data_IF_225287794846
#
_entry.id   IF_225287794846
#
_cell.length_a   1.000
_cell.length_b   1.000
_cell.length_c   1.000
_cell.angle_alpha   90.00
_cell.angle_beta   90.00
_cell.angle_gamma   90.00
#
_symmetry.space_group_name_H-M   'P 1'
#
loop_
_entity.id
_entity.type
_entity.pdbx_description
1 polymer ?
#
# COMPACT_ATOMS: atom_id res chain seq x y z
N UNK A 1 -29.79 -14.34 38.95
CA UNK A 1 -31.20 -14.04 39.22
C UNK A 1 -32.11 -14.97 39.70
N UNK A 2 -31.81 -15.93 39.64
CA UNK A 2 -32.69 -17.15 40.11
C UNK A 2 -32.59 -17.54 41.78
N UNK A 3 -31.26 -16.83 42.26
CA UNK A 3 -30.73 -17.31 43.58
C UNK A 3 -31.53 -16.37 44.73
N UNK A 4 -31.50 -14.48 43.94
CA UNK A 4 -32.62 -13.65 44.74
C UNK A 4 -33.62 -14.13 44.67
N UNK A 5 -34.21 -14.24 43.47
CA UNK A 5 -35.48 -14.66 43.68
C UNK A 5 -36.17 -15.82 44.49
N UNK A 6 -35.14 -16.83 44.61
CA UNK A 6 -35.51 -18.04 45.80
C UNK A 6 -35.11 -17.52 46.85
N UNK A 7 -34.08 -16.96 47.14
CA UNK A 7 -34.26 -16.09 48.62
C UNK A 7 -35.28 -15.21 49.39
N UNK A 8 -35.66 -14.52 48.28
CA UNK A 8 -36.50 -13.61 48.54
C UNK A 8 -38.36 -14.86 48.90
N UNK A 9 -38.57 -15.67 47.84
CA UNK A 9 -39.75 -16.41 47.96
C UNK A 9 -39.50 -17.14 49.00
N UNK A 10 -38.08 -17.84 49.43
CA UNK A 10 -37.98 -18.31 50.85
C UNK A 10 -38.11 -17.67 52.07
N UNK A 11 -37.60 -16.08 51.89
CA UNK A 11 -37.63 -15.47 53.33
C UNK A 11 -38.80 -15.48 53.59
N UNK A 12 -39.80 -14.79 52.41
CA UNK A 12 -41.32 -14.15 52.47
C UNK A 12 -41.89 -15.41 52.89
N UNK A 13 -42.29 -16.70 52.57
CA UNK A 13 -42.36 -17.98 52.97
C UNK A 13 -42.48 -18.22 54.32
N UNK A 14 -40.92 -17.86 55.14
CA UNK A 14 -40.14 -18.37 56.53
C UNK A 14 -41.31 -17.30 56.97
N UNK A 15 -41.21 -16.02 56.60
CA UNK A 15 -41.67 -14.73 57.65
C UNK A 15 -43.23 -14.76 57.38
N UNK A 16 -44.05 -15.26 56.93
CA UNK A 16 -45.57 -15.60 56.18
C UNK A 16 -45.75 -16.54 57.49
N UNK A 17 -44.78 -17.61 57.69
CA UNK A 17 -45.47 -18.97 58.05
C UNK A 17 -45.20 -18.80 59.37
N UNK A 18 -44.11 -17.71 59.81
CA UNK A 18 -44.01 -17.66 61.42
C UNK A 18 -45.07 -16.57 61.78
N UNK A 19 -45.22 -15.53 61.64
CA UNK A 19 -46.34 -14.71 61.42
C UNK A 19 -47.72 -15.51 61.96
N UNK A 20 -48.40 -16.33 61.11
CA UNK A 20 -49.33 -17.05 61.25
C UNK A 20 -49.42 -18.24 62.19
N UNK A 21 -48.26 -18.61 62.42
CA UNK A 21 -47.70 -19.67 63.61
C UNK A 21 -48.10 -19.09 64.64
N UNK A 22 -48.01 -17.39 64.90
CA UNK A 22 -47.79 -16.71 66.25
C UNK A 22 -49.14 -16.53 66.64
N UNK A 23 -49.79 -16.01 65.79
CA UNK A 23 -50.95 -15.40 65.55
C UNK A 23 -52.38 -16.15 65.80
N UNK A 24 -52.09 -17.59 65.44
CA UNK A 24 -52.69 -19.12 65.43
C UNK A 24 -52.57 -19.23 66.87
N UNK A 25 -51.43 -19.60 67.53
CA UNK A 25 -51.43 -19.45 69.01
C UNK A 25 -51.71 -18.71 69.65
N UNK A 26 -51.66 -17.05 69.32
CA UNK A 26 -52.53 -16.05 70.18
C UNK A 26 -54.14 -16.49 70.01
N UNK A 27 -54.50 -16.60 68.83
CA UNK A 27 -56.33 -16.87 68.89
C UNK A 27 -56.58 -18.22 69.53
N UNK A 28 -55.81 -19.04 69.28
CA UNK A 28 -56.02 -20.53 70.30
C UNK A 28 -56.04 -20.72 71.68
N UNK A 29 -55.00 -19.34 72.59
CA UNK A 29 -54.94 -18.76 74.02
C UNK A 29 -56.17 -18.44 74.14
N UNK A 30 -56.85 -17.36 72.75
CA UNK A 30 -57.67 -16.29 73.47
C UNK A 30 -59.08 -17.70 73.76
N UNK A 31 -58.88 -18.19 72.44
CA UNK A 31 -60.72 -19.28 72.83
C UNK A 31 -60.39 -20.13 74.07
N UNK A 32 -58.97 -20.41 74.80
CA UNK A 32 -58.68 -21.10 75.82
C UNK A 32 -59.44 -20.12 76.87
N UNK A 33 -59.26 -18.63 76.66
CA UNK A 33 -59.40 -17.69 77.78
C UNK A 33 -61.24 -17.71 77.93
N UNK A 34 -61.64 -17.42 76.54
CA UNK A 34 -63.00 -17.25 76.32
C UNK A 34 -63.94 -18.81 77.48
N UNK A 35 -63.18 -19.91 76.93
CA UNK A 35 -63.87 -21.49 77.48
C UNK A 35 -63.72 -21.31 79.02
N UNK A 36 -62.68 -20.73 79.41
CA UNK A 36 -62.63 -20.77 80.71
C UNK A 36 -63.15 -19.38 81.92
N UNK A 37 -63.72 -18.46 80.92
CA UNK A 37 -64.50 -17.19 81.25
C UNK A 37 -66.07 -17.74 81.16
N UNK A 38 -66.32 -18.84 80.49
CA UNK A 38 -67.64 -19.25 80.22
C UNK A 38 -68.26 -20.23 81.27
N UNK A 39 -67.21 -21.61 81.59
CA UNK A 39 -67.81 -22.35 82.27
C UNK A 39 -67.41 -21.99 84.18
N UNK A 40 -67.20 -20.63 84.12
CA UNK A 40 -67.23 -19.73 85.80
C UNK A 40 -68.32 -19.37 86.00
N UNK A 41 -69.29 -19.37 84.66
CA UNK A 41 -70.57 -18.08 85.25
C UNK A 41 -71.46 -19.50 86.48
N UNK A 42 -71.33 -20.42 86.69
CA UNK A 42 -72.34 -21.35 86.71
C UNK A 42 -71.63 -21.91 88.55
N UNK A 43 -70.50 -22.06 88.73
CA UNK A 43 -69.97 -22.43 90.25
C UNK A 43 -69.27 -21.21 90.89
N UNK A 44 -69.48 -21.26 92.21
CA UNK A 44 -69.19 -20.38 93.16
C UNK A 44 -67.86 -19.91 93.41
N UNK A 45 -67.78 -18.10 93.56
CA UNK A 45 -67.20 -17.46 94.24
C UNK A 45 -65.81 -18.31 94.73
N UNK A 46 -64.63 -17.58 94.43
CA UNK A 46 -63.21 -18.47 95.81
C UNK A 46 -61.88 -18.60 94.69
N UNK A 47 -61.49 -18.69 94.04
CA UNK A 47 -60.36 -19.29 93.14
C UNK A 47 -60.53 -18.42 91.68
N UNK A 48 -61.87 -18.38 90.92
CA UNK A 48 -61.46 -17.56 89.79
C UNK A 48 -61.03 -16.08 89.03
N UNK A 49 -60.85 -15.59 90.33
CA UNK A 49 -59.93 -14.02 89.91
C UNK A 49 -58.67 -14.13 89.94
N UNK A 50 -57.93 -15.11 90.31
CA UNK A 50 -56.55 -15.32 90.76
C UNK A 50 -55.97 -16.27 89.18
N UNK A 51 -56.71 -16.68 88.73
CA UNK A 51 -56.56 -17.42 87.48
C UNK A 51 -57.02 -16.25 86.36
N UNK A 52 -57.97 -15.71 86.30
CA UNK A 52 -58.04 -14.40 85.43
C UNK A 52 -56.89 -13.83 85.30
N UNK A 53 -56.82 -13.08 85.96
CA UNK A 53 -55.59 -12.23 86.32
C UNK A 53 -54.44 -12.65 85.67
N UNK A 54 -54.00 -14.15 85.61
CA UNK A 54 -52.77 -14.90 85.63
C UNK A 54 -53.07 -14.77 83.68
N UNK A 55 -54.00 -15.31 83.30
CA UNK A 55 -54.07 -15.60 81.79
C UNK A 55 -53.99 -14.28 81.40
N UNK A 56 -54.79 -13.37 81.57
CA UNK A 56 -54.44 -12.12 80.83
C UNK A 56 -53.39 -11.78 80.60
N UNK A 57 -52.14 -11.61 81.98
CA UNK A 57 -50.81 -11.45 81.97
C UNK A 57 -50.16 -12.41 81.02
N UNK A 58 -50.51 -13.00 80.89
CA UNK A 58 -50.27 -14.57 79.84
C UNK A 58 -49.95 -13.98 78.44
N UNK A 59 -51.23 -13.57 78.04
CA UNK A 59 -51.82 -13.13 76.47
C UNK A 59 -50.63 -11.85 76.56
N UNK A 60 -51.14 -11.02 77.05
CA UNK A 60 -50.10 -9.80 77.24
C UNK A 60 -49.03 -9.64 76.31
N UNK A 61 -48.17 -10.42 77.67
CA UNK A 61 -46.99 -11.33 76.93
C UNK A 61 -46.73 -11.88 75.95
N UNK A 62 -48.14 -12.64 75.41
CA UNK A 62 -47.63 -13.30 74.28
C UNK A 62 -48.10 -12.35 72.92
N UNK A 63 -49.13 -11.10 72.88
CA UNK A 63 -48.85 -10.33 71.95
C UNK A 63 -48.15 -9.53 72.34
N UNK A 64 -46.51 -8.83 73.22
CA UNK A 64 -45.95 -8.27 72.89
C UNK A 64 -44.98 -9.25 72.55
N UNK A 65 -44.66 -10.64 72.59
CA UNK A 65 -43.78 -11.17 71.57
C UNK A 65 -44.20 -11.41 70.21
N UNK A 66 -45.59 -11.05 69.91
CA UNK A 66 -45.92 -11.25 68.73
C UNK A 66 -45.60 -10.12 68.07
N UNK A 67 -45.70 -9.10 68.67
CA UNK A 67 -45.76 -7.73 67.90
C UNK A 67 -44.07 -7.21 67.69
N UNK A 68 -43.26 -7.72 68.90
CA UNK A 68 -41.86 -7.97 68.30
C UNK A 68 -40.75 -8.55 67.23
N UNK A 69 -41.73 -9.80 67.30
CA UNK A 69 -41.38 -10.81 65.92
C UNK A 69 -41.97 -9.64 64.70
N UNK A 70 -43.04 -9.52 64.74
CA UNK A 70 -43.55 -9.09 63.45
C UNK A 70 -42.57 -7.79 62.93
N UNK A 71 -42.43 -6.78 64.32
CA UNK A 71 -41.08 -5.71 63.77
C UNK A 71 -40.21 -6.18 63.20
N UNK A 72 -39.40 -7.34 64.08
CA UNK A 72 -38.27 -7.92 63.76
C UNK A 72 -38.58 -8.39 61.94
N UNK A 73 -39.48 -9.21 61.92
CA UNK A 73 -39.85 -9.82 60.57
C UNK A 73 -39.89 -8.12 59.34
N UNK A 74 -40.93 -7.24 60.17
CA UNK A 74 -40.92 -6.18 58.95
C UNK A 74 -39.17 -5.14 58.59
N UNK A 75 -38.52 -5.42 59.59
CA UNK A 75 -37.04 -4.79 59.37
C UNK A 75 -36.33 -6.08 58.09
N UNK A 76 -36.39 -7.11 58.37
CA UNK A 76 -35.58 -7.92 57.49
C UNK A 76 -36.13 -7.60 56.56
N UNK A 77 -37.54 -7.61 56.17
CA UNK A 77 -37.92 -7.34 54.24
C UNK A 77 -37.58 -6.30 54.15
N UNK A 78 -37.50 -5.21 54.65
CA UNK A 78 -37.09 -3.96 54.52
C UNK A 78 -35.47 -4.01 54.13
N UNK A 79 -34.86 -4.45 55.14
CA UNK A 79 -33.43 -4.33 54.71
C UNK A 79 -33.12 -5.28 53.66
N UNK A 80 -33.88 -6.46 53.19
CA UNK A 80 -33.74 -7.08 51.80
C UNK A 80 -33.99 -6.21 50.75
N UNK A 81 -35.16 -5.69 50.50
CA UNK A 81 -35.57 -4.33 49.65
C UNK A 81 -34.47 -3.76 49.77
N UNK A 82 -34.09 -2.58 50.35
CA UNK A 82 -33.12 -1.93 50.27
C UNK A 82 -31.87 -2.53 49.43
N UNK A 83 -31.04 -3.53 49.92
CA UNK A 83 -30.36 -4.27 49.24
C UNK A 83 -30.49 -4.91 47.72
N UNK A 84 -31.74 -5.39 47.63
CA UNK A 84 -31.88 -5.58 46.13
C UNK A 84 -32.16 -4.24 45.39
N UNK A 85 -32.47 -3.13 45.56
CA UNK A 85 -32.40 -2.11 44.89
C UNK A 85 -30.72 -1.42 44.91
N UNK A 86 -30.13 -1.92 45.99
CA UNK A 86 -28.81 -1.51 45.51
C UNK A 86 -28.22 -2.63 44.68
N UNK A 87 -28.31 -3.87 44.76
CA UNK A 87 -27.86 -4.97 44.10
C UNK A 87 -28.24 -4.47 42.30
N UNK A 88 -29.31 -4.05 42.26
CA UNK A 88 -30.00 -4.02 40.88
C UNK A 88 -29.55 -2.43 40.05
N UNK A 89 -29.13 -1.86 40.96
CA UNK A 89 -28.76 -0.08 40.77
C UNK A 89 -26.70 -0.37 40.32
N UNK A 90 -26.07 -1.51 41.54
CA UNK A 90 -24.74 -1.97 41.16
C UNK A 90 -24.65 -2.52 39.74
N UNK A 91 -25.93 -3.56 39.74
CA UNK A 91 -25.65 -4.28 38.04
C UNK A 91 -25.82 -3.67 37.00
N UNK A 92 -26.60 -2.55 37.14
CA UNK A 92 -27.44 -1.55 35.98
C UNK A 92 -25.97 -0.71 35.84
N UNK A 93 -25.67 -0.14 36.39
CA UNK A 93 -23.95 0.62 36.53
C UNK A 93 -22.87 -0.13 35.83
N UNK A 94 -22.56 -1.61 36.30
CA UNK A 94 -21.84 -2.46 35.86
C UNK A 94 -22.12 -2.46 34.00
N UNK A 95 -23.30 -3.00 33.93
CA UNK A 95 -23.22 -3.15 32.39
C UNK A 95 -23.47 -1.84 31.77
N UNK A 96 -24.24 -1.19 32.00
CA UNK A 96 -24.38 0.25 31.47
C UNK A 96 -23.34 1.46 30.84
N UNK A 97 -22.67 1.20 32.27
CA UNK A 97 -21.47 1.74 32.21
C UNK A 97 -20.13 1.58 32.27
N UNK A 98 -20.06 0.64 33.22
CA UNK A 98 -18.39 0.25 33.86
C UNK A 98 -17.85 -0.26 32.67
N UNK A 99 -18.46 -1.48 31.89
CA UNK A 99 -17.95 -2.35 31.02
C UNK A 99 -17.15 -1.19 29.72
N UNK A 100 -17.94 0.00 29.41
CA UNK A 100 -18.01 0.79 28.28
C UNK A 100 -16.56 1.22 28.73
N UNK A 101 -16.20 1.92 29.73
CA UNK A 101 -15.14 2.69 30.16
C UNK A 101 -14.42 1.73 29.89
N UNK A 102 -14.37 0.26 30.59
CA UNK A 102 -13.04 -0.57 30.37
C UNK A 102 -12.82 -0.72 29.34
N UNK A 103 -13.58 -0.68 28.44
CA UNK A 103 -12.98 -0.86 27.01
C UNK A 103 -12.17 0.02 26.46
N UNK A 104 -13.05 1.47 26.90
CA UNK A 104 -12.40 3.18 26.60
C UNK A 104 -10.76 2.86 26.76
N UNK A 105 -10.43 2.75 27.79
CA UNK A 105 -9.13 2.29 28.98
C UNK A 105 -8.23 1.56 28.50
N UNK A 106 -9.21 0.24 27.36
CA UNK A 106 -7.83 -0.65 26.96
C UNK A 106 -7.35 -0.16 25.59
N UNK A 107 -8.67 0.58 24.87
CA UNK A 107 -8.11 1.29 23.61
C UNK A 107 -7.36 2.20 23.59
N UNK A 108 -7.25 2.88 24.69
CA UNK A 108 -6.53 4.07 25.10
C UNK A 108 -5.42 4.42 24.43
N UNK A 109 -5.57 5.18 23.19
CA UNK A 109 -4.01 5.60 22.65
C UNK A 109 -3.76 4.69 21.30
N UNK A 110 -4.66 3.62 20.90
CA UNK A 110 -3.77 2.14 20.17
C UNK A 110 -4.76 3.29 18.73
N UNK A 111 -5.17 3.81 17.99
CA UNK A 111 -5.42 4.30 16.92
C UNK A 111 -5.13 5.52 16.63
N UNK A 112 -4.43 6.18 17.70
CA UNK A 112 -3.74 7.29 17.71
C UNK A 112 -1.92 7.06 17.50
N UNK A 113 -1.72 5.85 18.20
CA UNK A 113 -0.23 5.42 18.07
C UNK A 113 -0.12 4.43 16.62
N UNK A 114 -1.13 4.18 16.27
CA UNK A 114 -1.12 3.37 14.58
C UNK A 114 -1.54 4.21 13.66
N UNK A 115 -2.29 5.26 13.51
CA UNK A 115 -2.59 6.55 12.96
C UNK A 115 -1.20 6.97 12.67
N UNK A 116 -0.40 7.56 13.54
CA UNK A 116 0.91 8.19 13.23
C UNK A 116 2.21 7.41 12.74
N UNK A 117 2.34 6.25 12.76
CA UNK A 117 2.89 4.99 12.67
C UNK A 117 2.54 5.24 10.84
N UNK A 118 1.57 4.87 10.66
CA UNK A 118 0.50 4.55 9.56
C UNK A 118 0.97 6.12 8.42
N UNK A 119 1.11 7.44 9.38
CA UNK A 119 1.32 9.00 8.65
C UNK A 119 2.53 8.81 8.37
N UNK A 120 3.64 8.27 9.07
CA UNK A 120 4.69 8.28 8.82
C UNK A 120 4.91 7.34 7.57
N UNK A 121 4.55 6.21 7.53
CA UNK A 121 5.00 5.39 6.20
C UNK A 121 4.49 5.91 5.28
N UNK A 122 3.36 6.57 4.83
CA UNK A 122 2.64 6.93 3.67
C UNK A 122 3.67 8.52 3.23
N UNK A 123 4.11 9.12 3.99
CA UNK A 123 5.26 10.37 3.79
C UNK A 123 6.44 9.76 3.41
N UNK A 124 6.68 8.33 3.71
CA UNK A 124 8.05 8.07 3.62
C UNK A 124 8.11 7.49 1.83
N UNK A 125 6.76 6.76 1.78
CA UNK A 125 6.25 6.58 0.43
C UNK A 125 6.37 7.85 -0.57
N UNK A 126 5.79 8.56 -0.10
CA UNK A 126 5.93 9.28 -0.62
C UNK A 126 6.81 9.71 -1.39
N UNK A 127 7.72 10.17 -0.54
CA UNK A 127 8.86 10.73 -0.72
C UNK A 127 9.79 9.95 -1.66
N UNK A 128 9.72 8.64 -1.54
CA UNK A 128 10.17 7.72 -2.42
C UNK A 128 9.91 8.11 -4.06
N UNK A 129 8.99 7.92 -3.93
CA UNK A 129 8.31 7.91 -5.04
C UNK A 129 8.73 9.20 -5.88
N UNK A 130 8.37 10.14 -5.16
CA UNK A 130 8.92 11.39 -5.81
C UNK A 130 10.78 11.45 -6.30
N UNK A 131 11.75 10.83 -5.05
CA UNK A 131 12.49 10.56 -5.56
C UNK A 131 12.71 10.23 -6.77
N UNK A 132 12.39 8.61 -7.26
CA UNK A 132 12.14 7.83 -8.30
C UNK A 132 11.48 8.27 -9.42
N UNK A 133 10.73 8.93 -9.43
CA UNK A 133 10.17 10.11 -10.38
C UNK A 133 11.25 11.19 -11.02
N UNK A 134 11.99 11.89 -10.40
CA UNK A 134 13.38 12.74 -10.10
C UNK A 134 14.22 12.13 -11.11
N UNK A 135 14.13 11.01 -10.49
CA UNK A 135 15.26 9.85 -11.06
C UNK A 135 15.44 9.74 -12.32
N UNK A 136 13.66 9.13 -12.51
CA UNK A 136 13.23 9.03 -13.86
C UNK A 136 13.37 10.21 -14.96
N UNK A 137 12.84 11.62 -14.23
CA UNK A 137 13.11 12.28 -15.51
C UNK A 137 14.51 12.95 -15.78
N UNK A 138 15.35 12.70 -14.84
CA UNK A 138 16.85 13.13 -15.36
C UNK A 138 17.26 11.93 -16.12
N UNK A 139 17.16 10.53 -16.15
CA UNK A 139 17.45 9.87 -17.65
C UNK A 139 16.73 9.77 -18.38
N UNK A 140 15.27 10.35 -18.91
CA UNK A 140 14.65 10.78 -19.85
C UNK A 140 15.17 11.96 -20.12
N UNK A 141 15.46 13.08 -19.74
CA UNK A 141 16.42 14.25 -19.75
C UNK A 141 18.05 13.68 -20.92
N UNK A 142 18.64 12.91 -20.13
CA UNK A 142 19.94 12.70 -20.61
C UNK A 142 19.32 11.52 -22.05
N UNK A 143 18.67 10.86 -21.96
CA UNK A 143 18.44 10.41 -23.22
C UNK A 143 18.28 10.97 -24.20
N UNK A 144 17.40 11.70 -23.96
CA UNK A 144 16.91 12.98 -24.98
C UNK A 144 18.11 13.80 -25.39
N UNK A 145 19.45 14.21 -24.69
CA UNK A 145 20.02 15.06 -24.76
C UNK A 145 20.74 14.10 -25.35
N UNK A 146 21.15 12.91 -26.04
CA UNK A 146 21.99 12.39 -27.26
C UNK A 146 22.14 12.94 -28.44
N UNK A 147 23.46 12.97 -28.31
CA UNK A 147 23.34 14.11 -29.40
C UNK A 147 24.99 13.34 -30.46
N UNK A 148 24.75 12.37 -31.15
CA UNK A 148 25.98 11.69 -32.10
C UNK A 148 26.76 13.38 -32.61
N UNK A 149 25.99 13.99 -33.71
CA UNK A 149 26.49 15.29 -34.31
C UNK A 149 27.81 16.40 -33.18
N UNK A 150 26.99 16.61 -32.15
CA UNK A 150 27.23 17.46 -31.12
C UNK A 150 28.53 16.50 -30.79
N UNK A 151 28.56 15.52 -30.14
CA UNK A 151 29.81 14.69 -30.03
C UNK A 151 30.75 14.54 -30.63
N UNK A 152 30.37 14.67 -31.62
CA UNK A 152 31.72 14.69 -33.27
C UNK A 152 32.45 15.62 -33.00
N UNK A 153 31.70 17.34 -32.94
CA UNK A 153 31.96 18.11 -33.35
C UNK A 153 32.82 18.68 -32.57
N UNK A 154 32.65 18.35 -31.30
CA UNK A 154 32.92 18.76 -29.70
C UNK A 154 34.67 18.35 -30.46
N UNK A 155 34.81 16.84 -30.45
CA UNK A 155 35.87 15.93 -30.85
C UNK A 155 36.55 16.52 -31.36
N UNK A 156 36.18 17.10 -32.56
CA UNK A 156 36.91 18.09 -33.64
C UNK A 156 37.60 18.76 -32.98
N UNK A 157 36.82 19.82 -32.48
CA UNK A 157 37.57 20.93 -31.57
C UNK A 157 38.21 20.94 -30.84
N UNK A 158 38.13 19.98 -29.90
CA UNK A 158 39.03 19.64 -29.02
C UNK A 158 40.22 19.21 -29.08
N UNK A 159 40.23 18.24 -30.74
CA UNK A 159 41.60 17.74 -30.87
C UNK A 159 41.89 18.96 -32.22
N UNK A 160 41.92 20.01 -32.23
CA UNK A 160 41.75 20.61 -34.05
C UNK A 160 43.55 20.95 -34.63
N UNK A 161 44.25 20.72 -33.44
CA UNK A 161 45.91 20.14 -34.12
C UNK A 161 45.82 19.12 -34.47
N UNK A 162 45.40 17.77 -34.44
CA UNK A 162 44.90 16.64 -35.19
C UNK A 162 44.31 16.81 -36.62
N UNK A 163 43.45 17.82 -36.26
CA UNK A 163 42.19 17.36 -37.21
C UNK A 163 41.79 18.53 -38.45
N UNK A 164 42.73 19.60 -37.90
CA UNK A 164 42.72 21.05 -38.89
C UNK A 164 43.36 20.61 -40.24
N UNK A 165 42.78 21.74 -40.97
CA UNK A 165 43.30 21.84 -42.84
C UNK A 165 44.70 22.14 -42.48
N UNK A 166 45.52 21.02 -42.88
CA UNK A 166 46.68 21.76 -43.20
C UNK A 166 46.97 22.71 -44.20
N UNK A 167 48.64 23.54 -44.23
CA UNK A 167 48.26 24.68 -45.34
C UNK A 167 48.48 23.74 -46.77
N UNK A 168 47.92 24.42 -47.91
CA UNK A 168 47.96 24.28 -49.07
C UNK A 168 49.25 24.24 -49.76
N UNK A 169 49.99 23.21 -50.42
CA UNK A 169 51.14 22.96 -51.23
C UNK A 169 51.35 24.71 -52.19
N UNK A 170 52.65 25.24 -51.84
CA UNK A 170 52.23 26.53 -52.74
C UNK A 170 53.36 26.34 -53.74
N UNK A 171 53.50 26.75 -54.98
CA UNK A 171 54.50 26.67 -55.98
C UNK A 171 55.93 27.27 -55.52
N UNK A 172 56.98 26.70 -55.26
CA UNK A 172 58.25 27.53 -55.07
C UNK A 172 59.24 27.33 -56.64
N UNK A 173 59.24 28.32 -57.19
CA UNK A 173 60.14 28.90 -57.49
C UNK A 173 61.54 28.07 -57.85
N UNK A 174 62.21 27.57 -58.46
CA UNK A 174 63.72 26.67 -58.81
C UNK A 174 64.24 28.16 -59.39
N UNK A 175 65.70 28.30 -59.09
CA UNK A 175 66.23 29.00 -60.03
C UNK A 175 65.63 30.45 -60.63
N UNK A 176 64.69 31.02 -59.91
CA UNK A 176 63.81 32.09 -60.77
C UNK A 176 63.77 31.76 -61.72
N UNK A 177 62.71 30.54 -61.72
CA UNK A 177 62.12 29.77 -63.14
C UNK A 177 60.52 31.01 -62.95
N UNK A 178 60.13 31.06 -64.65
CA UNK A 178 59.29 31.46 -64.85
C UNK A 178 58.43 31.23 -65.50
N UNK A 179 56.93 30.90 -65.06
CA UNK A 179 55.87 30.00 -66.20
C UNK A 179 55.68 30.74 -66.96
N UNK A 180 56.14 30.12 -67.94
CA UNK A 180 55.03 31.12 -69.30
C UNK A 180 54.89 29.36 -70.30
N UNK A 181 53.78 29.89 -71.16
CA UNK A 181 53.21 29.04 -72.12
C UNK A 181 53.09 29.40 -73.67
N UNK A 182 53.96 29.31 -74.40
CA UNK A 182 54.29 29.74 -76.05
C UNK A 182 53.63 28.93 -77.27
N UNK A 183 52.99 29.56 -78.14
CA UNK A 183 52.58 28.75 -79.44
C UNK A 183 51.82 26.95 -79.06
N UNK A 184 53.12 25.89 -79.36
CA UNK A 184 52.68 24.70 -79.05
C UNK A 184 52.44 23.90 -77.87
N UNK A 185 53.16 24.65 -76.91
CA UNK A 185 52.78 24.14 -75.79
C UNK A 185 51.38 24.81 -74.78
N UNK A 186 50.90 25.95 -75.35
CA UNK A 186 49.72 26.39 -75.29
C UNK A 186 48.73 25.64 -76.16
N UNK A 187 48.98 24.70 -76.86
CA UNK A 187 47.55 24.01 -77.71
C UNK A 187 48.22 22.73 -76.74
N UNK A 188 49.16 22.39 -76.59
CA UNK A 188 49.14 20.90 -75.94
C UNK A 188 48.65 20.96 -74.44
N UNK A 189 48.66 22.25 -73.98
CA UNK A 189 48.00 22.07 -72.54
C UNK A 189 46.10 22.54 -72.65
N UNK A 190 45.62 23.33 -73.72
CA UNK A 190 43.94 23.44 -74.18
C UNK A 190 43.54 22.23 -74.35
N UNK A 191 44.26 21.46 -75.28
CA UNK A 191 43.94 20.03 -75.57
C UNK A 191 43.85 18.78 -74.01
N UNK A 192 44.92 19.17 -73.24
CA UNK A 192 45.10 18.21 -72.24
C UNK A 192 44.25 18.57 -70.91
N UNK A 193 43.67 19.75 -70.88
CA UNK A 193 43.00 20.97 -70.05
C UNK A 193 41.33 20.57 -70.51
N UNK A 194 40.93 20.11 -72.23
CA UNK A 194 39.39 19.88 -72.24
C UNK A 194 39.57 18.08 -72.44
N UNK A 195 40.60 17.70 -71.61
CA UNK A 195 40.55 15.62 -72.03
C UNK A 195 40.40 15.88 -70.52
N UNK A 196 41.28 16.53 -69.17
CA UNK A 196 41.11 16.45 -67.78
C UNK A 196 39.87 16.81 -67.63
N UNK A 197 38.95 18.21 -68.16
CA UNK A 197 37.56 18.49 -67.93
C UNK A 197 36.34 17.19 -68.37
N UNK A 198 37.26 16.78 -70.02
CA UNK A 198 35.71 15.39 -70.18
C UNK A 198 36.23 14.12 -68.92
N UNK A 199 37.47 13.92 -68.26
CA UNK A 199 37.55 12.89 -67.56
C UNK A 199 36.79 13.17 -65.94
N UNK A 200 37.27 14.51 -65.48
CA UNK A 200 36.42 14.75 -64.36
C UNK A 200 34.86 14.97 -64.86
N UNK A 201 33.94 15.59 -65.88
CA UNK A 201 32.65 15.51 -65.98
C UNK A 201 31.84 13.78 -65.60
N UNK A 202 33.34 12.97 -66.31
CA UNK A 202 32.50 11.60 -66.25
C UNK A 202 33.05 10.91 -65.10
N UNK A 203 34.03 11.21 -63.88
CA UNK A 203 34.30 10.37 -62.84
C UNK A 203 32.73 11.35 -62.01
N UNK A 204 32.92 12.93 -62.01
CA UNK A 204 31.85 13.53 -61.60
C UNK A 204 30.65 12.67 -61.22
N UNK A 205 30.02 12.48 -62.58
CA UNK A 205 29.08 11.81 -63.34
C UNK A 205 29.22 9.95 -63.07
N UNK A 206 29.89 9.87 -62.61
CA UNK A 206 30.20 8.30 -61.94
C UNK A 206 30.19 7.99 -60.22
N UNK A 207 30.69 9.56 -59.25
CA UNK A 207 30.79 9.65 -58.11
C UNK A 207 29.44 10.42 -57.79
N UNK A 208 28.77 11.70 -58.43
CA UNK A 208 27.24 11.74 -57.94
C UNK A 208 26.00 11.35 -58.73
N UNK A 209 26.46 10.06 -59.93
CA UNK A 209 25.62 9.01 -59.90
C UNK A 209 25.07 8.79 -58.68
N UNK A 210 23.64 9.10 -58.23
CA UNK A 210 23.07 8.95 -57.92
C UNK A 210 22.62 7.05 -57.59
N UNK A 211 23.14 6.24 -58.24
CA UNK A 211 23.71 5.08 -57.91
C UNK A 211 24.63 4.91 -56.42
N UNK A 212 25.84 5.27 -56.27
CA UNK A 212 27.10 4.84 -55.21
C UNK A 212 26.63 5.89 -53.85
N UNK A 213 26.22 7.59 -54.07
CA UNK A 213 26.00 7.58 -52.95
C UNK A 213 24.42 7.93 -52.31
N UNK A 214 23.64 7.59 -53.24
CA UNK A 214 22.17 7.29 -52.97
C UNK A 214 21.79 5.32 -52.41
N UNK A 215 22.90 4.61 -53.22
CA UNK A 215 23.02 3.45 -52.55
C UNK A 215 23.43 3.77 -50.54
N UNK A 216 24.28 4.33 -50.59
CA UNK A 216 25.10 4.15 -49.55
C UNK A 216 24.62 4.89 -48.78
N UNK A 217 23.68 6.17 -48.91
CA UNK A 217 22.99 6.43 -48.38
C UNK A 217 21.59 5.61 -48.02
N UNK A 218 20.91 4.71 -48.73
CA UNK A 218 19.75 4.09 -48.91
C UNK A 218 20.35 3.02 -47.85
N UNK A 219 21.54 2.37 -48.04
CA UNK A 219 21.92 1.09 -47.06
C UNK A 219 22.21 1.92 -45.65
N UNK A 220 22.70 3.17 -45.35
CA UNK A 220 22.35 3.58 -44.07
C UNK A 220 21.73 3.75 -43.33
N UNK A 221 20.31 4.35 -44.38
CA UNK A 221 19.25 4.48 -43.53
C UNK A 221 18.25 2.90 -42.79
N UNK A 222 18.79 1.61 -43.94
CA UNK A 222 18.10 0.98 -43.63
C UNK A 222 18.92 0.21 -42.67
N UNK A 223 20.59 0.23 -41.86
CA UNK A 223 20.87 -0.11 -40.93
C UNK A 223 20.46 0.60 -40.02
N UNK A 224 20.52 1.93 -39.53
CA UNK A 224 19.43 3.07 -39.03
C UNK A 224 18.02 2.35 -38.83
N UNK A 225 17.33 1.93 -39.80
CA UNK A 225 16.04 1.60 -39.10
C UNK A 225 16.22 0.21 -38.78
N UNK A 226 16.74 -0.62 -38.91
CA UNK A 226 16.99 -1.99 -38.31
C UNK A 226 17.66 -1.83 -37.38
N UNK A 227 18.18 -0.65 -36.44
CA UNK A 227 18.73 -0.63 -35.34
C UNK A 227 17.34 0.39 -34.05
N UNK A 228 16.53 1.20 -35.19
CA UNK A 228 15.60 1.55 -34.45
C UNK A 228 14.40 0.63 -33.90
N UNK A 229 13.91 -0.83 -35.16
CA UNK A 229 13.63 -1.31 -34.79
C UNK A 229 13.47 -2.46 -33.66
N UNK A 230 14.21 -1.88 -32.47
CA UNK A 230 14.43 -3.05 -31.27
C UNK A 230 13.77 -3.15 -30.51
N UNK A 231 12.88 -4.40 -30.29
CA UNK A 231 12.10 -4.84 -29.28
C UNK A 231 11.83 -3.90 -27.53
N UNK A 232 11.50 -2.70 -28.03
CA UNK A 232 11.77 -2.05 -26.45
C UNK A 232 10.16 -2.01 -26.19
N UNK A 233 9.52 -2.83 -26.20
CA UNK A 233 8.26 -2.87 -26.35
C UNK A 233 8.62 -4.18 -25.07
N UNK A 234 8.71 -3.99 -23.60
CA UNK A 234 8.39 -5.46 -22.80
C UNK A 234 6.84 -5.50 -22.83
N UNK A 235 6.21 -6.43 -23.62
CA UNK A 235 5.06 -7.21 -23.43
C UNK A 235 4.20 -6.67 -22.44
N UNK A 236 2.86 -6.14 -22.55
CA UNK A 236 2.26 -5.38 -21.36
C UNK A 236 1.89 -6.24 -20.34
N UNK A 237 2.46 -5.73 -18.92
CA UNK A 237 2.44 -6.69 -17.43
C UNK A 237 1.32 -7.81 -17.78
N UNK A 238 1.61 -8.68 -18.31
CA UNK A 238 0.33 -10.25 -17.53
C UNK A 238 0.66 -10.24 -16.37
N UNK A 239 -0.92 -9.92 -15.91
CA UNK A 239 -1.02 -9.67 -13.90
C UNK A 239 -0.60 -11.22 -13.71
N UNK A 240 0.45 -10.79 -13.15
CA UNK A 240 0.70 -12.02 -11.93
C UNK A 240 -0.29 -13.19 -11.65
N UNK A 241 -0.90 -13.53 -12.27
CA UNK A 241 -1.43 -15.09 -12.06
C UNK A 241 -1.61 -15.92 -12.93
N UNK A 242 -0.61 -16.95 -13.25
CA UNK A 242 -0.98 -18.24 -13.73
C UNK A 242 0.25 -18.84 -13.92
N UNK A 243 0.05 -20.10 -12.85
CA UNK A 243 0.63 -21.64 -12.58
C UNK A 243 1.41 -22.19 -13.59
N UNK A 244 2.81 -22.73 -13.64
CA UNK A 244 3.32 -23.66 -14.17
C UNK A 244 3.20 -23.67 -15.67
N UNK A 245 3.88 -23.39 -16.88
CA UNK A 245 3.99 -23.90 -17.96
C UNK A 245 5.68 -24.12 -17.70
N UNK A 246 5.76 -25.60 -18.98
CA UNK A 246 7.07 -26.59 -18.54
C UNK A 246 7.82 -25.97 -19.41
N UNK A 247 9.72 -26.23 -19.44
CA UNK A 247 10.56 -26.19 -20.07
C UNK A 247 10.44 -26.81 -21.28
N UNK A 248 9.46 -25.80 -22.36
CA UNK A 248 9.65 -26.19 -23.97
C UNK A 248 9.67 -25.34 -24.92
N UNK A 249 10.67 -24.79 -25.85
CA UNK A 249 12.21 -24.42 -26.41
C UNK A 249 10.97 -23.30 -27.41
N UNK A 250 11.07 -22.00 -27.08
CA UNK A 250 10.97 -21.50 -28.42
C UNK A 250 12.21 -21.11 -28.98
N UNK A 251 12.11 -22.25 -30.21
CA UNK A 251 13.49 -22.29 -30.62
C UNK A 251 13.05 -21.36 -31.97
N UNK A 252 12.30 -20.63 -32.44
CA UNK A 252 11.93 -20.12 -33.35
C UNK A 252 12.54 -18.39 -33.35
N UNK A 253 12.26 -17.97 -32.07
CA UNK A 253 12.68 -16.22 -31.89
C UNK A 253 13.79 -16.22 -31.94
N UNK A 254 15.12 -16.97 -31.42
CA UNK A 254 16.36 -17.71 -31.44
C UNK A 254 17.02 -17.97 -33.24
N UNK A 255 15.88 -18.04 -33.60
CA UNK A 255 16.51 -18.17 -34.90
C UNK A 255 16.41 -17.22 -36.05
N UNK A 256 15.40 -15.83 -35.50
CA UNK A 256 14.33 -15.02 -36.24
C UNK A 256 15.83 -13.93 -35.71
N UNK A 257 15.70 -13.96 -34.90
CA UNK A 257 16.92 -13.01 -34.20
C UNK A 257 18.50 -13.27 -34.49
N UNK A 258 18.70 -14.55 -34.95
CA UNK A 258 20.04 -14.56 -35.69
C UNK A 258 19.92 -14.32 -37.09
N UNK A 259 19.10 -14.58 -38.13
CA UNK A 259 19.00 -14.17 -39.34
C UNK A 259 18.80 -13.02 -39.24
N UNK A 260 18.13 -12.09 -38.13
CA UNK A 260 18.35 -10.44 -38.84
C UNK A 260 19.81 -10.06 -38.35
N UNK A 261 20.21 -10.51 -37.40
CA UNK A 261 21.61 -10.24 -37.44
C UNK A 261 22.63 -10.66 -37.98
N UNK A 262 22.33 -11.87 -38.41
CA UNK A 262 23.57 -12.34 -40.25
C UNK A 262 23.13 -10.97 -41.39
N UNK A 263 21.68 -10.88 -41.19
CA UNK A 263 21.21 -9.87 -42.45
C UNK A 263 22.02 -8.45 -42.28
N UNK A 264 21.80 -7.75 -40.95
CA UNK A 264 22.77 -6.92 -40.57
C UNK A 264 24.03 -6.75 -40.66
N UNK A 265 24.95 -7.77 -40.54
CA UNK A 265 26.34 -7.75 -40.49
C UNK A 265 26.28 -7.93 -42.13
N UNK A 266 26.04 -8.65 -43.11
CA UNK A 266 25.77 -8.37 -44.28
C UNK A 266 25.92 -7.01 -44.92
N UNK A 267 24.60 -6.19 -44.42
CA UNK A 267 24.34 -5.08 -45.16
C UNK A 267 25.14 -4.09 -44.54
N UNK A 268 25.79 -4.05 -43.01
CA UNK A 268 27.35 -3.49 -42.96
C UNK A 268 28.74 -4.10 -43.39
N UNK A 269 28.93 -4.84 -44.07
CA UNK A 269 30.00 -5.38 -45.09
C UNK A 269 29.67 -4.27 -46.26
N UNK A 270 28.69 -4.62 -47.18
CA UNK A 270 27.86 -4.38 -48.52
C UNK A 270 28.63 -2.82 -47.81
N UNK A 271 27.94 -1.68 -46.90
CA UNK A 271 28.10 -0.71 -47.05
C UNK A 271 29.32 0.09 -46.58
N UNK A 272 30.64 -1.09 -46.12
CA UNK A 272 31.73 -0.83 -45.77
C UNK A 272 32.69 -0.86 -47.09
N UNK A 273 31.95 -1.57 -47.95
CA UNK A 273 32.84 -2.18 -49.40
C UNK A 273 32.54 -0.83 -49.95
N UNK A 274 31.36 -0.67 -50.66
CA UNK A 274 30.50 0.86 -50.96
C UNK A 274 31.44 1.79 -50.77
N UNK A 275 31.61 2.18 -49.53
CA UNK A 275 32.27 3.37 -48.88
C UNK A 275 33.87 3.82 -48.88
N UNK A 276 34.59 2.39 -48.99
CA UNK A 276 35.85 2.39 -49.33
C UNK A 276 36.02 3.32 -50.74
N UNK A 277 36.46 4.46 -50.20
CA UNK A 277 37.32 5.19 -51.02
C UNK A 277 37.62 4.83 -52.55
N UNK A 278 37.75 5.41 -53.69
CA UNK A 278 38.61 5.35 -54.94
C UNK A 278 39.89 5.13 -54.58
N UNK A 279 40.32 4.24 -54.88
CA UNK A 279 41.62 3.93 -54.47
C UNK A 279 42.52 5.55 -55.45
N UNK A 280 43.06 6.55 -54.82
CA UNK A 280 43.83 7.17 -54.90
C UNK A 280 45.42 6.48 -55.90
N UNK A 281 44.99 6.37 -57.29
CA UNK A 281 46.28 5.68 -57.96
C UNK A 281 47.23 6.91 -57.70
N UNK A 282 47.89 7.10 -57.23
CA UNK A 282 48.99 8.35 -57.39
C UNK A 282 50.13 7.87 -58.42
N UNK A 283 49.90 7.20 -59.46
CA UNK A 283 50.19 7.29 -60.64
C UNK A 283 49.97 8.41 -61.95
N UNK A 284 50.26 9.28 -61.40
CA UNK A 284 50.85 10.66 -62.46
C UNK A 284 52.31 10.11 -63.02
N UNK A 285 51.98 9.47 -63.64
CA UNK A 285 53.28 9.64 -65.39
C UNK A 285 52.36 10.54 -66.08
#
# INVERSE_FOLDING_TARGET
MDLFKLNFQVLNQLTNRYCLIAEGKLKEAERLEERQTGKSAELGIGQSGSQRRSSVKKMERLMEKVTELMLKCTKARNDYLLNLAAANAAMNKYYLQDVSTLIDCCDLGFHQSVERVMKCYLTNRWRILKTEESGLKQLETAVTSLDQSGDRDALLQQHDTAFCLPFRFNYHPHEGDQVSAESQVRYELETRFQQLQSRLAAVTLETEEVSIIKTLKATLTALLDNMGDSDSNPAPDVPSNQSHEPPGGSTAPKLALAKRRANQQETETFYFTVQSFPKFDANFK
#
